data_IF_769018311926
#
_entry.id   IF_769018311926
#
_cell.length_a   1.000
_cell.length_b   1.000
_cell.length_c   1.000
_cell.angle_alpha   90.00
_cell.angle_beta   90.00
_cell.angle_gamma   90.00
#
_symmetry.space_group_name_H-M   'P 1'
#
loop_
_entity.id
_entity.type
_entity.pdbx_description
1 polymer ?
#
# COMPACT_ATOMS: atom_id res chain seq x y z
N UNK A 1 -14.22 25.49 36.17
CA UNK A 1 -13.85 26.36 35.21
C UNK A 1 -12.85 25.24 34.44
N UNK A 2 -13.67 24.79 33.50
CA UNK A 2 -14.03 23.20 32.71
C UNK A 2 -12.17 23.32 32.22
N UNK A 3 -11.52 22.64 31.95
CA UNK A 3 -10.35 22.30 31.21
C UNK A 3 -10.70 21.02 30.37
N UNK A 4 -10.77 22.02 29.21
CA UNK A 4 -10.52 21.13 27.74
C UNK A 4 -9.21 20.06 27.57
N UNK A 5 -9.54 19.10 27.75
CA UNK A 5 -8.79 18.09 27.16
C UNK A 5 -8.82 18.09 26.21
N UNK A 6 -7.95 18.75 25.39
CA UNK A 6 -7.90 19.00 23.59
C UNK A 6 -7.17 17.41 23.65
N UNK A 7 -7.93 16.27 23.11
CA UNK A 7 -7.38 14.78 22.53
C UNK A 7 -6.74 15.65 21.33
N UNK A 8 -6.08 15.90 21.45
CA UNK A 8 -4.65 16.15 19.88
C UNK A 8 -4.50 14.28 19.86
N UNK A 9 -5.38 13.68 18.22
CA UNK A 9 -5.25 12.52 18.25
C UNK A 9 -4.29 12.72 17.17
N UNK A 10 -2.81 11.84 17.76
CA UNK A 10 -1.32 11.98 16.91
C UNK A 10 -1.65 11.50 16.06
N UNK A 11 -1.26 12.96 14.88
CA UNK A 11 -1.33 12.65 13.18
C UNK A 11 0.03 11.61 13.38
N UNK A 12 0.05 10.74 11.90
CA UNK A 12 0.81 9.94 11.57
C UNK A 12 0.75 9.75 10.26
N UNK A 13 1.63 9.33 9.67
CA UNK A 13 2.29 9.07 8.23
C UNK A 13 1.34 7.69 7.90
N UNK A 14 0.69 7.38 6.97
CA UNK A 14 -0.30 6.31 7.08
C UNK A 14 0.26 5.42 6.02
N UNK A 15 -0.16 4.06 5.77
CA UNK A 15 0.90 3.79 4.18
C UNK A 15 -0.17 2.29 4.22
N UNK A 16 -0.23 1.77 2.84
CA UNK A 16 -0.48 0.63 2.25
C UNK A 16 0.15 0.06 1.43
N UNK A 17 0.26 -1.07 1.05
CA UNK A 17 1.24 -1.92 0.01
C UNK A 17 0.07 -2.34 -0.91
N UNK A 18 0.56 -2.17 -1.82
CA UNK A 18 -0.34 -2.70 -3.16
C UNK A 18 0.78 -3.79 -4.22
N UNK A 19 0.33 -5.31 -4.07
CA UNK A 19 0.98 -6.12 -4.80
C UNK A 19 0.29 -6.55 -6.18
N UNK A 20 0.85 -6.47 -7.40
CA UNK A 20 -0.37 -6.61 -8.78
C UNK A 20 0.32 -7.65 -9.80
N UNK A 21 -0.21 -8.79 -9.79
CA UNK A 21 0.47 -9.85 -10.58
C UNK A 21 -0.42 -10.24 -11.72
N UNK A 22 0.04 -9.66 -13.15
CA UNK A 22 -0.82 -10.35 -14.42
C UNK A 22 -0.69 -11.71 -14.70
N UNK A 23 0.43 -12.69 -14.08
CA UNK A 23 0.75 -13.75 -14.13
C UNK A 23 -0.25 -14.35 -13.60
N UNK A 24 -0.95 -14.00 -11.96
CA UNK A 24 -1.92 -14.78 -11.07
C UNK A 24 -2.65 -14.16 -11.02
N UNK A 25 -3.06 -13.04 -12.09
CA UNK A 25 -4.18 -12.11 -12.24
C UNK A 25 -4.99 -11.62 -10.92
N UNK A 26 -4.43 -11.35 -10.28
CA UNK A 26 -5.05 -10.38 -8.96
C UNK A 26 -3.79 -9.46 -8.56
N UNK A 27 -4.86 -8.81 -8.00
CA UNK A 27 -4.05 -7.45 -6.98
C UNK A 27 -4.52 -7.96 -5.67
N UNK A 28 -3.35 -7.47 -4.81
CA UNK A 28 -3.02 -7.61 -3.23
C UNK A 28 -3.26 -6.32 -2.45
N UNK A 29 -4.03 -5.91 -1.82
CA UNK A 29 -3.98 -4.97 -1.16
C UNK A 29 -3.92 -4.66 0.11
N UNK A 30 -2.66 -4.68 1.08
CA UNK A 30 -2.13 -5.07 1.91
C UNK A 30 -2.31 -3.89 3.20
N UNK A 31 -2.88 -3.75 3.95
CA UNK A 31 -2.99 -2.15 4.69
C UNK A 31 -2.17 -2.60 6.00
N UNK A 32 -0.85 -1.74 6.34
CA UNK A 32 -0.01 -2.07 7.27
C UNK A 32 -0.07 -0.98 8.80
N UNK A 33 0.42 -1.83 9.36
CA UNK A 33 0.96 -1.39 10.92
C UNK A 33 2.33 -0.77 11.29
N UNK A 34 2.62 -0.20 11.88
CA UNK A 34 3.80 0.57 12.44
C UNK A 34 4.07 0.27 13.90
N UNK A 35 5.22 -0.04 14.33
CA UNK A 35 5.33 -0.20 15.86
C UNK A 35 6.23 0.87 16.02
N UNK A 36 4.60 1.55 16.93
CA UNK A 36 5.53 3.00 17.66
C UNK A 36 5.58 3.79 16.66
N UNK A 37 6.43 5.19 16.96
CA UNK A 37 6.19 6.17 16.18
C UNK A 37 7.51 6.55 15.17
N UNK A 38 7.99 5.99 15.02
CA UNK A 38 9.44 5.73 14.12
C UNK A 38 9.58 4.09 13.98
N UNK A 39 9.08 3.28 14.66
CA UNK A 39 9.54 1.58 14.16
C UNK A 39 8.92 1.32 12.85
N UNK A 40 9.27 -0.01 12.74
CA UNK A 40 9.25 -0.78 12.01
C UNK A 40 7.61 -1.10 11.08
N UNK A 41 7.55 -0.99 9.82
CA UNK A 41 6.30 -1.05 9.12
C UNK A 41 5.87 -2.30 8.79
N UNK A 42 4.98 -2.82 8.72
CA UNK A 42 4.97 -4.50 8.51
C UNK A 42 3.76 -4.71 8.29
N UNK A 43 3.15 -5.39 7.45
CA UNK A 43 1.77 -6.04 7.03
C UNK A 43 0.86 -6.26 8.04
N UNK A 44 -0.63 -5.64 8.18
CA UNK A 44 -1.76 -6.37 9.24
C UNK A 44 -2.19 -7.97 8.73
N UNK A 45 -2.34 -8.61 9.03
CA UNK A 45 -3.11 -9.88 9.32
C UNK A 45 -3.61 -10.32 8.41
N UNK A 46 -4.98 -9.37 7.84
CA UNK A 46 -6.15 -9.35 6.52
C UNK A 46 -4.76 -8.54 5.36
N UNK A 47 -5.23 -8.93 4.25
CA UNK A 47 -5.47 -8.39 3.21
C UNK A 47 -6.49 -8.58 2.11
N UNK A 48 -6.43 -7.89 1.47
CA UNK A 48 -7.51 -8.15 0.10
C UNK A 48 -6.94 -8.46 -1.15
N UNK A 49 -7.94 -9.35 -2.34
CA UNK A 49 -7.33 -9.58 -2.99
C UNK A 49 -8.27 -9.12 -3.86
N UNK A 50 -8.34 -8.50 -4.85
CA UNK A 50 -9.54 -8.19 -6.24
C UNK A 50 -8.93 -8.66 -7.35
N UNK A 51 -9.57 -9.20 -8.75
CA UNK A 51 -9.16 -9.68 -9.85
C UNK A 51 -7.98 -8.59 -10.37
N UNK A 52 -7.53 -9.13 -11.43
CA UNK A 52 -6.43 -7.92 -11.50
C UNK A 52 -7.05 -6.81 -12.86
N UNK A 53 -8.28 -7.12 -13.46
CA UNK A 53 -9.02 -6.54 -14.59
C UNK A 53 -9.68 -5.67 -13.76
N UNK A 54 -10.18 -5.57 -12.20
CA UNK A 54 -10.85 -4.38 -11.59
C UNK A 54 -10.68 -3.47 -12.48
N UNK A 55 -12.32 -2.66 -12.03
CA UNK A 55 -12.23 -0.92 -12.72
C UNK A 55 -11.29 -0.23 -11.72
N UNK A 56 -11.00 0.91 -12.54
CA UNK A 56 -9.85 1.87 -11.49
C UNK A 56 -10.46 2.76 -10.62
N UNK A 57 -12.31 2.89 -10.88
CA UNK A 57 -12.79 2.93 -9.36
C UNK A 57 -12.89 1.64 -8.27
N UNK A 58 -12.96 0.77 -8.86
CA UNK A 58 -12.50 -0.43 -7.14
C UNK A 58 -11.18 -0.57 -7.03
N UNK A 59 -10.12 -0.42 -7.80
CA UNK A 59 -8.76 -0.55 -7.44
C UNK A 59 -8.72 0.89 -6.73
N UNK A 60 -9.11 1.89 -7.27
CA UNK A 60 -9.59 3.00 -5.81
C UNK A 60 -10.01 3.21 -5.05
N UNK A 61 -10.99 2.41 -4.79
CA UNK A 61 -11.86 2.97 -3.60
C UNK A 61 -10.93 1.64 -2.29
N UNK A 62 -11.06 0.47 -2.98
CA UNK A 62 -10.33 -0.62 -2.41
C UNK A 62 -8.70 -0.03 -1.46
N UNK A 63 -8.21 0.60 -2.25
CA UNK A 63 -6.78 1.32 -1.70
C UNK A 63 -7.20 2.10 -0.66
N UNK A 64 -7.91 3.56 -1.21
CA UNK A 64 -8.40 4.14 0.12
C UNK A 64 -8.83 3.20 1.40
N UNK A 65 -9.77 2.39 1.07
CA UNK A 65 -10.56 1.52 2.26
C UNK A 65 -9.21 1.08 3.31
N UNK A 66 -8.62 0.44 2.60
CA UNK A 66 -7.30 -0.24 3.17
C UNK A 66 -5.98 0.76 3.85
N UNK A 67 -6.15 1.34 3.28
CA UNK A 67 -5.32 2.66 3.78
C UNK A 67 -5.38 3.23 5.04
N UNK A 68 -7.17 3.75 5.11
CA UNK A 68 -7.67 4.58 6.51
C UNK A 68 -7.74 3.14 7.80
N UNK A 69 -7.32 1.79 7.15
CA UNK A 69 -7.05 0.48 8.34
C UNK A 69 -5.64 0.87 8.66
N UNK A 70 -4.39 2.06 8.27
CA UNK A 70 -3.17 1.96 9.15
C UNK A 70 -3.65 2.02 10.53
N UNK A 71 -2.52 1.79 11.06
CA UNK A 71 -2.50 1.63 13.15
C UNK A 71 -0.89 1.81 13.14
N UNK A 72 -0.88 2.50 14.35
CA UNK A 72 0.59 2.20 14.97
C UNK A 72 0.10 1.21 16.23
N UNK A 73 0.87 0.49 16.48
CA UNK A 73 0.50 -0.87 17.53
C UNK A 73 2.27 -0.63 18.56
N UNK A 74 2.31 -0.87 19.75
CA UNK A 74 2.84 -0.39 21.05
C UNK A 74 4.01 -1.78 20.84
N UNK A 75 3.55 -3.00 20.00
CA UNK A 75 4.23 -4.12 20.56
C UNK A 75 5.39 -5.07 19.74
N UNK A 76 6.34 -5.04 19.96
CA UNK A 76 7.64 -5.78 19.28
C UNK A 76 7.55 -7.22 19.27
N UNK A 77 6.09 -7.86 19.95
CA UNK A 77 5.67 -9.61 19.19
C UNK A 77 4.72 -9.97 18.65
N UNK A 78 4.32 -8.76 18.08
CA UNK A 78 3.51 -9.04 16.83
C UNK A 78 4.40 -9.42 15.88
N UNK A 79 4.26 -10.92 15.30
CA UNK A 79 4.29 -11.45 14.44
C UNK A 79 4.55 -10.86 12.92
N UNK A 80 5.77 -10.30 12.61
CA UNK A 80 5.47 -10.16 11.17
C UNK A 80 4.60 -10.83 10.34
N UNK A 81 3.73 -10.26 9.64
CA UNK A 81 2.72 -11.05 8.67
C UNK A 81 3.74 -10.80 7.23
N UNK A 82 3.37 -11.30 6.17
CA UNK A 82 3.63 -11.25 4.98
C UNK A 82 1.98 -11.55 4.38
N UNK A 83 1.25 -11.01 4.80
CA UNK A 83 -0.16 -11.25 4.66
C UNK A 83 -0.25 -11.43 2.99
N UNK A 84 0.16 -10.57 2.51
CA UNK A 84 0.07 -10.54 0.97
C UNK A 84 0.72 -11.98 -0.25
N UNK A 85 2.32 -12.33 0.82
CA UNK A 85 2.52 -13.51 0.18
C UNK A 85 1.89 -14.56 0.55
N UNK A 86 1.23 -14.87 2.04
CA UNK A 86 0.49 -15.65 2.34
C UNK A 86 -0.92 -16.07 1.63
N UNK A 87 -1.31 -14.68 1.10
CA UNK A 87 -2.60 -14.68 0.45
C UNK A 87 -1.99 -15.33 -1.28
N UNK A 88 -1.02 -14.95 -1.90
CA UNK A 88 -0.77 -14.88 -3.06
C UNK A 88 -1.04 -16.42 -3.51
N UNK A 89 -0.76 -16.83 -4.73
CA UNK A 89 -0.56 -18.22 -5.42
C UNK A 89 0.76 -18.67 -5.39
N UNK A 90 1.66 -18.00 -4.90
CA UNK A 90 3.04 -18.33 -5.41
C UNK A 90 3.59 -18.81 -3.70
N UNK A 91 4.60 -19.84 -4.23
CA UNK A 91 5.17 -20.85 -3.23
C UNK A 91 6.40 -20.38 -2.32
N UNK A 92 7.20 -19.76 -3.13
CA UNK A 92 8.08 -19.29 -2.74
C UNK A 92 8.39 -17.52 -2.22
N UNK A 93 9.00 -16.90 -1.45
CA UNK A 93 9.46 -15.17 -1.31
C UNK A 93 9.88 -14.94 -2.53
N UNK A 94 10.66 -15.45 -3.31
CA UNK A 94 11.24 -15.65 -4.08
C UNK A 94 10.57 -14.99 -5.51
N UNK A 95 9.75 -16.58 -5.54
CA UNK A 95 8.89 -16.31 -6.67
C UNK A 95 7.95 -14.96 -7.09
N UNK A 96 7.77 -14.71 -5.56
CA UNK A 96 6.41 -13.93 -4.78
C UNK A 96 7.05 -12.54 -5.34
N UNK A 97 8.47 -12.15 -5.05
CA UNK A 97 8.88 -10.56 -5.26
C UNK A 97 9.35 -10.74 -6.91
N UNK A 98 9.81 -11.58 -7.51
CA UNK A 98 9.36 -11.88 -8.87
C UNK A 98 8.54 -11.71 -10.01
N UNK A 99 7.02 -12.09 -9.68
CA UNK A 99 6.27 -12.39 -10.06
C UNK A 99 4.97 -10.96 -9.99
N UNK A 100 5.41 -10.22 -8.41
CA UNK A 100 4.62 -9.06 -7.85
C UNK A 100 5.26 -8.13 -8.15
N UNK A 101 4.73 -6.76 -8.80
CA UNK A 101 5.10 -5.42 -8.67
C UNK A 101 4.58 -5.05 -7.11
N UNK A 102 5.63 -4.29 -6.43
CA UNK A 102 5.27 -3.65 -5.37
C UNK A 102 5.03 -1.91 -5.72
N UNK A 103 3.73 -1.67 -5.11
CA UNK A 103 3.16 -0.17 -5.17
C UNK A 103 3.20 -0.12 -3.81
N UNK A 104 3.80 1.06 -3.12
CA UNK A 104 3.76 1.58 -2.20
C UNK A 104 2.49 3.08 -1.74
N UNK A 105 1.92 3.26 -1.62
CA UNK A 105 0.96 4.18 -1.33
C UNK A 105 1.10 4.96 0.10
N UNK A 106 1.21 5.83 0.48
CA UNK A 106 1.74 6.56 1.62
C UNK A 106 1.22 8.21 2.16
N UNK A 107 0.60 8.31 3.32
CA UNK A 107 0.45 9.76 2.92
C UNK A 107 2.17 10.76 2.81
N UNK A 108 2.11 11.91 2.14
CA UNK A 108 3.41 12.88 1.95
C UNK A 108 3.68 13.67 3.52
N UNK A 109 2.58 13.84 4.69
CA UNK A 109 3.05 13.42 5.51
C UNK A 109 1.95 13.23 6.81
N UNK A 110 1.97 13.63 7.89
CA UNK A 110 0.99 13.13 8.60
C UNK A 110 -0.03 13.53 8.55
N UNK A 111 -0.56 14.29 7.80
CA UNK A 111 -2.20 14.43 7.70
C UNK A 111 -2.87 14.07 6.57
N UNK A 112 -1.74 13.23 5.73
CA UNK A 112 -2.08 12.26 5.19
C UNK A 112 -3.36 13.34 3.79
N UNK A 113 -2.96 14.29 3.42
CA UNK A 113 -3.66 14.91 2.14
C UNK A 113 -3.69 14.87 1.02
N UNK A 114 -2.22 14.77 0.67
CA UNK A 114 -1.61 14.07 -0.46
C UNK A 114 -1.13 12.55 -0.87
N UNK A 115 -1.58 11.45 -1.17
CA UNK A 115 -0.86 10.33 -1.49
C UNK A 115 0.62 10.17 -2.24
N UNK A 116 1.52 9.67 -1.86
CA UNK A 116 2.86 9.85 -2.65
C UNK A 116 2.75 8.09 -3.18
N UNK A 117 2.60 7.54 -4.03
CA UNK A 117 2.68 6.49 -4.60
C UNK A 117 4.53 6.33 -4.83
N UNK A 118 4.87 4.54 -4.76
CA UNK A 118 6.58 4.36 -5.16
C UNK A 118 6.66 2.76 -5.55
N UNK A 119 7.07 2.56 -6.93
CA UNK A 119 7.31 1.26 -7.36
C UNK A 119 8.68 0.67 -6.46
N UNK A 120 8.67 0.08 -5.46
CA UNK A 120 9.53 -0.68 -4.62
C UNK A 120 10.25 -2.07 -5.11
N UNK A 121 11.37 -1.81 -5.72
CA UNK A 121 12.48 -2.90 -6.10
C UNK A 121 13.16 -3.60 -5.41
N UNK A 122 13.85 -4.34 -5.21
CA UNK A 122 14.98 -5.51 -4.68
C UNK A 122 16.19 -5.47 -5.85
N UNK A 123 15.20 -4.87 -6.84
CA UNK A 123 16.69 -5.15 -8.17
C UNK A 123 17.08 -3.68 -8.71
N UNK A 124 18.15 -3.39 -8.62
CA UNK A 124 18.91 -2.00 -9.03
C UNK A 124 18.38 -1.91 -11.01
N UNK A 125 17.85 -2.93 -11.34
CA UNK A 125 18.16 -2.50 -12.69
C UNK A 125 16.46 -2.03 -13.54
N UNK A 126 16.07 -2.17 -12.33
CA UNK A 126 14.83 -0.99 -12.81
C UNK A 126 14.31 -0.01 -11.93
N UNK A 127 13.62 0.75 -13.28
CA UNK A 127 13.21 2.19 -13.17
C UNK A 127 12.17 2.19 -11.63
N UNK A 128 12.22 2.90 -10.64
CA UNK A 128 12.00 3.42 -9.06
C UNK A 128 10.95 4.80 -9.97
N UNK A 129 9.40 4.43 -9.91
CA UNK A 129 8.53 5.58 -10.71
C UNK A 129 8.02 6.09 -8.88
N UNK A 130 8.08 7.20 -9.04
CA UNK A 130 7.58 8.12 -7.92
C UNK A 130 6.25 8.90 -8.63
N UNK A 131 5.12 9.21 -7.66
CA UNK A 131 3.68 10.03 -8.01
C UNK A 131 3.47 10.56 -6.97
N UNK A 132 2.87 11.73 -6.89
CA UNK A 132 1.53 12.42 -5.90
C UNK A 132 0.77 12.79 -6.64
N UNK A 133 -0.58 12.69 -6.13
CA UNK A 133 -1.81 12.75 -6.12
C UNK A 133 -2.82 13.27 -4.75
N UNK A 134 -3.30 14.06 -4.82
CA UNK A 134 -4.33 14.39 -3.63
C UNK A 134 -4.93 13.25 -3.21
N UNK A 135 -5.16 13.25 -1.94
CA UNK A 135 -5.98 12.09 -1.29
C UNK A 135 -7.37 12.22 -1.29
N UNK A 136 -7.65 13.28 -1.83
CA UNK A 136 -9.25 13.95 -2.26
C UNK A 136 -9.48 13.73 -3.57
N UNK A 137 -8.63 12.71 -4.14
CA UNK A 137 -9.25 12.76 -5.84
C UNK A 137 -10.28 11.93 -6.08
N UNK A 138 -11.10 11.43 -6.74
CA UNK A 138 -11.94 10.55 -7.39
C UNK A 138 -10.69 9.26 -7.19
N UNK A 139 -11.87 8.18 -6.93
CA UNK A 139 -10.90 6.86 -7.00
C UNK A 139 -10.71 6.51 -8.39
N UNK A 140 -11.33 6.32 -9.22
CA UNK A 140 -10.95 6.59 -10.39
C UNK A 140 -9.76 7.01 -10.83
N UNK A 141 -9.77 8.02 -10.87
CA UNK A 141 -8.19 9.05 -10.89
C UNK A 141 -7.17 8.12 -10.03
N UNK A 142 -7.32 7.33 -8.46
CA UNK A 142 -6.19 7.09 -8.30
C UNK A 142 -5.86 5.66 -8.85
N UNK A 143 -7.21 5.11 -8.92
CA UNK A 143 -7.12 3.39 -9.66
C UNK A 143 -6.04 3.43 -11.17
N UNK A 144 -6.50 4.13 -11.73
CA UNK A 144 -6.04 4.83 -13.03
C UNK A 144 -4.22 5.15 -12.95
N UNK A 145 -3.89 6.17 -11.94
CA UNK A 145 -2.47 6.13 -11.65
C UNK A 145 -1.64 5.39 -11.21
N UNK A 146 -2.32 4.41 -10.45
CA UNK A 146 -1.47 2.93 -9.62
C UNK A 146 -1.39 2.18 -10.72
N UNK A 147 -2.66 1.74 -11.80
CA UNK A 147 -2.09 0.77 -13.23
C UNK A 147 -1.30 1.81 -13.83
N UNK A 148 -1.39 3.42 -13.95
CA UNK A 148 -0.40 3.29 -14.86
C UNK A 148 0.96 3.12 -14.83
N UNK A 149 1.07 3.55 -13.45
CA UNK A 149 2.72 3.25 -12.43
C UNK A 149 3.33 1.79 -12.88
N UNK A 150 2.36 0.75 -12.74
CA UNK A 150 2.86 -0.59 -12.86
C UNK A 150 2.73 -0.51 -14.56
N UNK A 151 1.96 -0.27 -14.90
CA UNK A 151 1.79 -0.36 -17.19
C UNK A 151 3.40 0.14 -17.33
N UNK A 152 3.74 1.35 -16.93
CA UNK A 152 5.33 2.20 -17.26
C UNK A 152 6.14 0.95 -16.62
N UNK A 153 5.98 0.21 -15.49
CA UNK A 153 7.30 -0.81 -15.59
C UNK A 153 7.31 -1.92 -16.87
N UNK A 154 6.44 -1.77 -17.93
CA UNK A 154 6.41 -2.70 -18.89
C UNK A 154 7.09 -2.94 -19.84
N UNK A 155 7.50 -1.12 -19.80
CA UNK A 155 8.57 -1.00 -21.34
C UNK A 155 10.15 -1.58 -21.04
N UNK A 156 10.16 -2.37 -21.39
CA UNK A 156 11.60 -3.13 -21.68
C UNK A 156 11.34 -4.78 -21.79
N UNK A 157 11.28 -5.00 -23.14
CA UNK A 157 11.77 -5.98 -24.05
C UNK A 157 11.89 -5.96 -25.38
#
# INVERSE_FOLDING_TARGET
MSIFKIFCSKKFQKNVAIYISEKNSEIIIAPLYQEGINGIIFEQENCIIIPFNSSFEEIGEKVKTQFHLFKIIKNRTLKKYWSAFEASKEKTKVSFEKNYTRISVSGANEYNIIFNLETNFINLSKLEIHSSISAFCDNYELGKLIMKIYNSEIITN
#
